data_IF_425275113247
#
_entry.id   IF_425275113247
#
_cell.length_a   1.000
_cell.length_b   1.000
_cell.length_c   1.000
_cell.angle_alpha   90.00
_cell.angle_beta   90.00
_cell.angle_gamma   90.00
#
_symmetry.space_group_name_H-M   'P 1'
#
loop_
_entity.id
_entity.type
_entity.pdbx_description
1 polymer ?
#
# COMPACT_ATOMS: atom_id res chain seq x y z
N UNK A 1 12.70 15.10 -2.60
CA UNK A 1 12.72 12.82 -2.39
C UNK A 1 13.73 12.60 -3.18
N UNK A 2 14.38 11.47 -2.88
CA UNK A 2 15.52 11.10 -3.51
C UNK A 2 14.92 10.00 -4.51
N UNK A 3 14.22 9.01 -3.60
CA UNK A 3 13.39 8.10 -4.06
C UNK A 3 12.65 7.48 -3.29
N UNK A 4 11.24 7.34 -4.56
CA UNK A 4 9.95 7.06 -4.16
C UNK A 4 9.89 5.36 -3.77
N UNK A 5 8.66 5.30 -2.99
CA UNK A 5 8.19 3.81 -2.66
C UNK A 5 6.54 4.04 -3.00
N UNK A 6 6.11 3.31 -3.90
CA UNK A 6 4.74 2.84 -4.21
C UNK A 6 4.58 1.52 -3.53
N UNK A 7 3.08 1.40 -4.05
CA UNK A 7 2.43 -0.03 -3.87
C UNK A 7 2.93 -0.46 -2.40
N UNK A 8 2.64 -0.33 -1.25
CA UNK A 8 3.56 -0.59 -0.39
C UNK A 8 4.58 -1.10 -0.06
N UNK A 9 5.56 -0.84 -1.09
CA UNK A 9 7.05 -0.84 -0.85
C UNK A 9 7.23 -2.34 -2.38
N UNK A 10 6.11 -2.57 -2.86
CA UNK A 10 6.45 -3.40 -4.25
C UNK A 10 7.20 -2.29 -5.46
N UNK A 11 7.13 -1.47 -5.08
CA UNK A 11 8.01 -0.72 -6.08
C UNK A 11 8.54 0.39 -5.69
N UNK A 12 10.28 0.38 -6.38
CA UNK A 12 11.04 1.63 -5.24
C UNK A 12 11.45 2.22 -7.44
N UNK A 13 11.58 3.28 -6.92
CA UNK A 13 11.91 3.88 -8.20
C UNK A 13 13.12 5.27 -7.66
N UNK A 14 14.17 5.35 -8.28
CA UNK A 14 15.17 5.97 -8.49
C UNK A 14 14.36 7.83 -9.21
N UNK A 15 14.42 8.85 -8.25
CA UNK A 15 13.26 10.21 -8.76
C UNK A 15 14.27 10.67 -9.26
N UNK A 16 15.52 10.71 -9.69
CA UNK A 16 16.47 11.81 -10.30
C UNK A 16 16.51 11.20 -11.68
N UNK A 17 16.50 9.69 -12.00
CA UNK A 17 17.11 8.84 -13.11
C UNK A 17 15.62 8.48 -13.48
N UNK A 18 14.54 8.16 -12.45
CA UNK A 18 13.46 7.61 -13.16
C UNK A 18 13.82 5.82 -13.37
N UNK A 19 14.98 5.58 -12.88
CA UNK A 19 15.00 4.31 -12.72
C UNK A 19 14.30 3.24 -11.54
N UNK A 20 13.42 1.94 -12.16
CA UNK A 20 12.87 1.07 -11.16
C UNK A 20 13.81 0.50 -10.64
N UNK A 21 14.51 0.71 -9.43
CA UNK A 21 15.07 -0.30 -8.59
C UNK A 21 14.72 -1.21 -8.13
N UNK A 22 13.60 -1.85 -8.10
CA UNK A 22 12.69 -3.01 -7.21
C UNK A 22 11.33 -2.51 -8.13
N UNK A 23 10.75 -4.14 -8.69
CA UNK A 23 9.25 -4.06 -8.96
C UNK A 23 8.87 -5.75 -8.81
N UNK A 24 7.71 -5.68 -7.67
CA UNK A 24 7.36 -6.51 -7.24
C UNK A 24 6.15 -6.14 -7.87
N UNK A 25 5.33 -7.79 -8.99
CA UNK A 25 4.27 -7.79 -9.31
C UNK A 25 3.73 -9.05 -9.07
N UNK A 26 2.25 -9.03 -9.22
CA UNK A 26 1.41 -10.33 -9.03
C UNK A 26 1.75 -11.20 -10.30
N UNK A 27 1.64 -12.50 -9.95
CA UNK A 27 1.42 -13.45 -11.35
C UNK A 27 0.52 -12.89 -12.15
N UNK A 28 0.76 -12.87 -13.44
CA UNK A 28 -0.52 -12.77 -13.92
C UNK A 28 -1.59 -13.11 -14.65
N UNK A 29 -1.12 -14.66 -14.37
CA UNK A 29 -2.74 -15.46 -13.71
C UNK A 29 -3.11 -14.91 -12.85
N UNK A 30 -2.82 -14.30 -11.72
CA UNK A 30 -4.23 -13.79 -10.42
C UNK A 30 -4.60 -13.00 -11.03
N UNK A 31 -4.42 -12.08 -12.10
CA UNK A 31 -5.41 -11.06 -12.33
C UNK A 31 -6.85 -11.42 -13.19
N UNK A 32 -7.18 -12.64 -13.60
CA UNK A 32 -8.64 -12.50 -14.47
C UNK A 32 -9.09 -13.47 -13.01
N UNK A 33 -8.39 -14.10 -11.96
CA UNK A 33 -9.06 -14.53 -11.13
C UNK A 33 -9.49 -13.63 -9.24
N UNK A 34 -8.69 -12.42 -9.55
CA UNK A 34 -9.17 -11.39 -8.85
C UNK A 34 -10.30 -10.84 -9.04
N UNK A 35 -10.29 -10.72 -10.51
CA UNK A 35 -11.36 -10.04 -11.11
C UNK A 35 -12.67 -10.65 -10.59
N UNK A 36 -12.66 -11.86 -11.55
CA UNK A 36 -13.80 -12.94 -11.09
C UNK A 36 -14.11 -13.15 -9.59
N UNK A 37 -13.34 -13.04 -8.83
CA UNK A 37 -13.60 -12.85 -7.34
C UNK A 37 -14.69 -11.69 -6.87
N UNK A 38 -14.18 -10.43 -6.95
CA UNK A 38 -14.58 -9.48 -7.33
C UNK A 38 -16.16 -9.67 -8.07
N UNK A 39 -15.94 -10.04 -9.16
CA UNK A 39 -17.36 -10.35 -9.97
C UNK A 39 -18.08 -11.16 -8.64
N UNK A 40 -18.12 -12.37 -8.46
CA UNK A 40 -18.78 -13.19 -7.62
C UNK A 40 -19.32 -12.56 -6.92
N UNK A 41 -18.32 -11.48 -6.29
CA UNK A 41 -18.63 -10.78 -4.98
C UNK A 41 -19.81 -9.45 -5.28
N UNK A 42 -20.26 -9.25 -6.16
CA UNK A 42 -20.78 -7.88 -6.60
C UNK A 42 -19.94 -6.61 -6.32
N UNK A 43 -19.13 -6.56 -6.32
CA UNK A 43 -17.86 -5.36 -5.96
C UNK A 43 -16.79 -4.82 -6.92
N UNK A 44 -16.33 -4.06 -6.77
CA UNK A 44 -15.52 -3.47 -8.23
C UNK A 44 -14.01 -3.62 -7.59
N UNK A 45 -13.24 -4.02 -8.81
CA UNK A 45 -11.81 -4.38 -8.43
C UNK A 45 -11.19 -3.31 -9.27
N UNK A 46 -9.89 -2.49 -9.13
CA UNK A 46 -8.94 -1.87 -10.15
C UNK A 46 -7.95 -2.41 -9.99
N UNK A 47 -6.66 -1.72 -10.66
CA UNK A 47 -5.67 -1.36 -10.76
C UNK A 47 -4.84 -0.19 -11.61
N UNK A 48 -3.70 0.17 -11.66
CA UNK A 48 -3.26 1.64 -12.05
C UNK A 48 -2.37 0.95 -13.22
N UNK A 49 -2.34 1.97 -14.00
CA UNK A 49 -1.69 2.13 -15.43
C UNK A 49 -0.65 3.58 -15.32
N UNK A 50 0.03 3.72 -16.09
CA UNK A 50 0.76 5.64 -16.35
C UNK A 50 -0.28 6.79 -16.58
N UNK A 51 -1.48 5.97 -16.63
CA UNK A 51 -2.60 7.01 -17.36
C UNK A 51 -3.45 7.39 -16.10
N UNK A 52 -3.43 6.24 -15.05
CA UNK A 52 -4.70 6.90 -14.40
C UNK A 52 -5.19 4.89 -13.26
N UNK A 53 -5.90 5.18 -12.84
CA UNK A 53 -6.38 4.23 -12.38
C UNK A 53 -8.07 3.59 -13.41
N UNK A 54 -7.38 1.83 -13.88
CA UNK A 54 -8.18 1.55 -14.45
C UNK A 54 -9.46 0.01 -13.68
N UNK A 55 -10.43 0.48 -13.97
CA UNK A 55 -11.96 0.12 -13.71
C UNK A 55 -12.77 -0.89 -14.88
N UNK A 56 -13.51 -1.80 -14.58
CA UNK A 56 -14.39 -2.16 -15.49
C UNK A 56 -15.99 -1.46 -14.58
N UNK A 57 -16.08 -0.84 -13.43
CA UNK A 57 -17.29 -0.49 -13.27
C UNK A 57 -17.23 0.93 -13.22
N UNK A 58 -18.16 1.77 -14.38
CA UNK A 58 -18.44 2.87 -14.04
C UNK A 58 -19.43 3.72 -12.79
N UNK A 59 -19.09 4.76 -12.61
CA UNK A 59 -19.65 5.32 -11.15
C UNK A 59 -19.57 4.83 -9.85
N UNK A 60 -18.62 3.63 -9.71
CA UNK A 60 -18.63 2.77 -8.19
C UNK A 60 -17.93 3.72 -6.92
N UNK A 61 -19.06 3.90 -6.39
CA UNK A 61 -18.68 5.27 -4.98
C UNK A 61 -17.30 5.04 -4.63
N UNK A 62 -17.21 3.36 -4.19
CA UNK A 62 -15.70 3.26 -3.53
C UNK A 62 -14.75 3.71 -4.48
N UNK A 63 -14.65 3.15 -5.58
CA UNK A 63 -13.76 3.31 -6.56
C UNK A 63 -13.18 4.56 -6.56
N UNK A 64 -14.41 5.71 -7.11
CA UNK A 64 -14.15 7.18 -7.07
C UNK A 64 -13.77 7.67 -5.70
N UNK A 65 -13.66 6.95 -4.47
CA UNK A 65 -12.63 7.37 -3.39
C UNK A 65 -11.02 7.57 -3.17
N UNK A 66 -10.74 6.14 -4.26
CA UNK A 66 -9.36 6.22 -4.93
C UNK A 66 -9.41 7.32 -5.38
N UNK A 67 -9.67 7.89 -6.53
CA UNK A 67 -9.40 9.17 -7.63
C UNK A 67 -9.81 10.35 -6.71
N UNK A 68 -10.09 10.61 -5.88
CA UNK A 68 -10.03 11.66 -5.25
C UNK A 68 -9.22 11.82 -4.48
N UNK A 69 -8.76 10.30 -3.26
CA UNK A 69 -7.35 10.15 -2.81
C UNK A 69 -6.16 10.34 -3.24
N UNK A 70 -6.27 10.07 -4.95
CA UNK A 70 -4.70 9.98 -5.67
C UNK A 70 -4.76 10.79 -6.12
N UNK A 71 -5.83 11.59 -5.99
CA UNK A 71 -5.94 12.69 -7.56
C UNK A 71 -5.33 11.93 -8.85
N UNK A 72 -5.78 10.55 -9.51
CA UNK A 72 -5.81 10.19 -10.57
C UNK A 72 -7.10 10.43 -11.49
N UNK A 73 -6.90 10.24 -12.68
CA UNK A 73 -8.13 10.05 -13.51
C UNK A 73 -8.93 8.59 -13.09
N UNK A 74 -9.84 8.37 -13.66
CA UNK A 74 -10.37 6.94 -13.63
C UNK A 74 -10.16 6.86 -15.08
N UNK A 75 -9.91 5.36 -16.17
CA UNK A 75 -10.02 4.78 -16.82
C UNK A 75 -10.70 4.09 -17.19
N UNK A 76 -12.02 3.97 -17.52
CA UNK A 76 -13.22 3.09 -17.60
C UNK A 76 -12.73 1.73 -19.26
N UNK A 77 -12.98 0.63 -18.40
CA UNK A 77 -12.78 -0.56 -19.56
C UNK A 77 -13.87 -1.43 -19.50
N UNK A 78 -13.89 -1.99 -20.59
CA UNK A 78 -15.17 -3.20 -20.68
C UNK A 78 -15.24 -4.20 -19.93
N UNK A 79 -13.60 -4.99 -19.96
CA UNK A 79 -13.10 -6.28 -19.53
C UNK A 79 -11.98 -5.53 -18.82
N UNK A 80 -11.74 -5.65 -17.75
CA UNK A 80 -9.80 -5.38 -16.86
C UNK A 80 -9.11 -6.50 -16.91
N UNK A 81 -9.77 -7.75 -16.79
CA UNK A 81 -9.30 -9.10 -16.80
C UNK A 81 -8.11 -9.23 -18.13
N UNK A 82 -9.22 -9.04 -19.27
CA UNK A 82 -8.35 -8.78 -20.52
C UNK A 82 -7.38 -7.48 -20.73
N UNK A 83 -7.76 -6.15 -20.64
CA UNK A 83 -7.17 -5.08 -20.39
C UNK A 83 -6.03 -5.15 -20.15
N UNK A 84 -5.67 -5.74 -18.98
CA UNK A 84 -4.31 -5.79 -17.73
C UNK A 84 -3.33 -6.64 -18.60
N UNK A 85 -2.21 -6.14 -19.64
CA UNK A 85 -1.36 -6.97 -20.45
C UNK A 85 0.16 -6.64 -20.14
N UNK A 86 -0.03 -5.40 -18.67
CA UNK A 86 1.09 -5.17 -17.94
C UNK A 86 1.23 -5.61 -16.36
N UNK A 87 2.96 -5.87 -16.29
CA UNK A 87 2.77 -6.34 -14.76
C UNK A 87 2.31 -5.14 -13.79
N UNK A 88 1.54 -6.02 -13.10
CA UNK A 88 0.29 -5.21 -11.39
C UNK A 88 1.19 -5.53 -10.30
N UNK A 89 1.54 -4.41 -9.84
CA UNK A 89 2.05 -4.20 -8.38
C UNK A 89 1.16 -4.49 -7.29
N UNK A 90 -0.24 -4.02 -7.78
CA UNK A 90 -1.02 -3.57 -6.86
C UNK A 90 -2.50 -4.20 -7.48
N UNK A 91 -3.69 -4.53 -6.95
CA UNK A 91 -5.19 -4.55 -7.32
C UNK A 91 -5.34 -4.35 -5.98
N UNK A 92 -6.74 -3.23 -6.38
CA UNK A 92 -7.79 -2.89 -4.97
C UNK A 92 -9.05 -3.02 -5.93
N UNK A 93 -9.43 -4.02 -4.07
CA UNK A 93 -11.18 -3.96 -4.11
C UNK A 93 -11.76 -3.26 -3.46
N UNK A 94 -12.65 -2.50 -3.53
CA UNK A 94 -13.49 -1.69 -3.31
C UNK A 94 -14.64 -1.82 -3.08
N UNK A 95 -15.22 -1.62 -1.48
CA UNK A 95 -16.26 -2.16 -1.40
C UNK A 95 -16.53 -1.29 -0.37
N UNK A 96 -18.61 -1.47 0.22
CA UNK A 96 -18.81 -1.12 1.31
C UNK A 96 -17.91 -1.57 2.55
N UNK A 97 -17.97 -0.78 3.79
CA UNK A 97 -17.30 -1.10 4.87
C UNK A 97 -17.73 -2.33 5.78
N UNK A 98 -19.27 -2.49 5.92
CA UNK A 98 -19.99 -3.62 6.26
C UNK A 98 -19.60 -4.88 5.88
N UNK A 99 -18.83 -4.60 4.56
CA UNK A 99 -18.53 -6.01 3.77
C UNK A 99 -17.15 -6.50 3.60
N UNK A 100 -16.21 -5.57 4.30
CA UNK A 100 -14.69 -5.54 4.02
C UNK A 100 -14.59 -7.21 4.78
N UNK A 101 -14.71 -6.72 5.90
CA UNK A 101 -13.68 -8.11 6.65
C UNK A 101 -14.66 -9.33 6.43
N UNK A 102 -15.52 -9.98 6.16
CA UNK A 102 -15.91 -11.13 5.58
C UNK A 102 -15.45 -11.11 3.85
N UNK A 103 -15.40 -10.11 3.08
CA UNK A 103 -14.61 -10.08 1.61
C UNK A 103 -13.13 -10.69 1.63
N UNK A 104 -12.62 -9.86 2.81
CA UNK A 104 -11.16 -10.04 3.05
C UNK A 104 -10.73 -11.61 3.35
N UNK A 105 -11.46 -11.92 4.44
CA UNK A 105 -11.35 -13.68 4.82
C UNK A 105 -11.26 -14.55 3.80
N UNK A 106 -12.35 -13.99 2.97
CA UNK A 106 -12.89 -15.31 1.75
C UNK A 106 -11.63 -14.95 0.92
N UNK A 107 -11.34 -13.62 1.06
CA UNK A 107 -9.80 -14.05 -0.41
C UNK A 107 -8.72 -14.60 -0.08
N UNK A 108 -8.41 -13.84 1.10
CA UNK A 108 -7.57 -14.42 1.81
C UNK A 108 -7.53 -15.84 1.64
N UNK A 109 -8.58 -16.78 2.08
CA UNK A 109 -8.38 -18.23 2.04
C UNK A 109 -8.42 -18.59 0.70
N UNK A 110 -8.90 -18.60 -0.76
CA UNK A 110 -8.90 -18.27 -1.93
C UNK A 110 -7.68 -18.28 -2.66
N UNK A 111 -6.95 -17.06 -2.18
CA UNK A 111 -5.55 -17.12 -2.56
C UNK A 111 -4.72 -16.98 -1.97
N UNK A 112 -4.59 -17.98 -0.66
CA UNK A 112 -3.34 -18.00 0.02
C UNK A 112 -2.39 -18.72 -0.22
N UNK A 113 -0.79 -18.43 0.07
CA UNK A 113 0.22 -18.76 -0.55
C UNK A 113 0.44 -18.30 -2.00
N UNK A 114 -0.25 -17.15 -2.60
CA UNK A 114 -0.56 -16.93 -4.19
C UNK A 114 -0.50 -15.32 -4.37
N UNK A 115 -1.23 -14.64 -3.13
CA UNK A 115 -0.86 -13.45 -3.45
C UNK A 115 -1.70 -13.15 -1.32
N UNK A 116 -0.63 -11.72 -1.28
CA UNK A 116 -1.51 -11.29 0.25
C UNK A 116 -2.73 -10.14 0.20
N UNK A 117 -4.00 -10.37 0.62
CA UNK A 117 -4.66 -9.72 0.99
C UNK A 117 -4.99 -8.91 2.37
N UNK A 118 -4.96 -8.14 2.46
CA UNK A 118 -5.71 -7.15 3.37
C UNK A 118 -5.99 -5.83 3.26
N UNK A 119 -7.23 -5.62 4.48
CA UNK A 119 -7.50 -4.17 4.98
C UNK A 119 -6.15 -3.02 4.75
N UNK A 120 -6.99 -1.87 3.40
CA UNK A 120 -6.08 -0.88 3.96
C UNK A 120 -6.60 0.30 4.66
N UNK A 121 -8.09 0.22 3.80
CA UNK A 121 -8.68 1.23 4.68
C UNK A 121 -10.20 0.77 5.07
N UNK A 122 -11.47 1.59 5.47
CA UNK A 122 -12.63 1.11 5.48
C UNK A 122 -13.63 0.57 4.43
N UNK A 123 -13.16 0.85 3.13
CA UNK A 123 -13.81 0.10 2.11
C UNK A 123 -12.51 -0.03 1.51
N UNK A 124 -11.42 -0.21 1.09
CA UNK A 124 -10.59 -1.22 0.53
C UNK A 124 -9.90 -2.29 0.72
N UNK A 125 -9.95 -3.15 0.27
CA UNK A 125 -9.13 -4.81 0.51
C UNK A 125 -7.63 -4.74 -0.60
N UNK A 126 -6.61 -4.26 -0.14
CA UNK A 126 -5.48 -4.80 -1.59
C UNK A 126 -4.93 -6.13 -1.40
N UNK A 127 -4.83 -6.43 -2.64
CA UNK A 127 -4.37 -7.46 -3.10
C UNK A 127 -2.80 -7.80 -3.98
N UNK A 128 -2.01 -7.90 -3.40
CA UNK A 128 -0.24 -7.54 -3.90
C UNK A 128 0.16 -8.89 -3.50
N UNK A 129 1.49 -9.01 -4.02
CA UNK A 129 2.22 -10.29 -4.35
C UNK A 129 2.64 -10.84 -3.10
N UNK A 130 3.15 -11.90 -2.64
CA UNK A 130 3.24 -12.76 -1.33
C UNK A 130 4.26 -11.90 -1.19
N UNK A 131 4.66 -11.55 0.48
CA UNK A 131 5.86 -11.15 1.29
C UNK A 131 5.90 -9.37 0.80
N UNK A 132 4.84 -8.67 0.13
CA UNK A 132 5.33 -7.17 0.22
C UNK A 132 4.82 -6.43 1.20
N UNK A 133 5.61 -6.22 2.05
CA UNK A 133 5.70 -5.35 3.04
C UNK A 133 6.58 -4.16 3.30
N UNK A 134 5.98 -3.12 4.22
CA UNK A 134 6.81 -1.86 4.37
C UNK A 134 8.18 -2.49 4.61
N UNK A 135 8.48 -2.57 5.09
CA UNK A 135 9.61 -3.76 5.77
C UNK A 135 10.51 -3.80 4.99
N UNK A 136 10.44 -4.75 3.79
CA UNK A 136 10.84 -5.77 3.57
C UNK A 136 11.31 -4.77 2.38
N UNK A 137 10.83 -3.63 1.94
CA UNK A 137 11.53 -3.07 0.68
C UNK A 137 12.35 -2.19 1.80
N UNK A 138 11.91 -1.35 2.76
CA UNK A 138 13.34 -0.75 3.22
C UNK A 138 14.21 -1.64 3.59
N UNK A 139 14.39 -2.57 4.09
CA UNK A 139 15.42 -3.35 4.03
C UNK A 139 16.34 -3.63 2.52
N UNK A 140 15.64 -3.75 1.50
CA UNK A 140 16.39 -3.79 0.23
C UNK A 140 16.73 -2.94 -0.12
N UNK A 141 16.26 -1.14 0.22
CA UNK A 141 16.54 -0.12 -0.44
C UNK A 141 17.86 0.46 0.73
N UNK A 142 18.04 0.31 1.70
CA UNK A 142 18.56 -0.04 2.36
C UNK A 142 20.43 -0.35 2.04
N UNK A 143 20.27 -1.92 1.92
CA UNK A 143 21.31 -2.65 1.09
C UNK A 143 21.66 -1.71 0.36
N UNK A 144 20.95 -1.18 -0.97
CA UNK A 144 21.31 -0.65 -2.23
C UNK A 144 22.07 0.69 -1.24
N UNK A 145 21.96 1.30 -0.92
CA UNK A 145 22.53 2.47 -0.28
C UNK A 145 23.66 2.19 0.22
N UNK A 146 24.39 1.03 0.97
CA UNK A 146 25.29 0.62 1.81
C UNK A 146 24.86 1.08 3.24
N UNK A 147 23.50 0.53 3.51
CA UNK A 147 22.81 1.60 4.80
C UNK A 147 22.36 0.26 5.69
N UNK A 148 21.92 0.33 6.68
CA UNK A 148 21.44 -0.39 7.96
C UNK A 148 20.14 0.15 8.57
N UNK A 149 19.52 -0.36 9.27
CA UNK A 149 17.69 -0.05 9.70
C UNK A 149 18.85 0.97 10.79
N UNK A 150 19.81 1.05 11.45
CA UNK A 150 20.38 1.88 12.60
C UNK A 150 20.22 2.91 11.57
N UNK A 151 20.02 3.27 10.12
CA UNK A 151 20.47 4.79 9.65
C UNK A 151 18.71 4.81 9.23
N UNK A 152 18.13 4.08 9.52
CA UNK A 152 16.50 4.61 9.23
C UNK A 152 15.56 4.89 10.71
N UNK A 153 15.11 6.15 10.50
CA UNK A 153 13.50 6.23 11.09
C UNK A 153 12.16 6.33 10.04
N UNK A 154 11.81 5.49 10.66
CA UNK A 154 10.38 5.17 9.90
C UNK A 154 9.29 5.94 11.27
N UNK A 155 8.25 6.82 10.58
CA UNK A 155 6.91 7.27 10.83
C UNK A 155 5.48 6.57 10.03
N UNK A 156 5.05 6.69 10.75
CA UNK A 156 3.44 6.79 10.27
C UNK A 156 2.07 6.06 11.53
N UNK A 157 1.27 6.09 11.00
CA UNK A 157 0.00 5.70 12.12
C UNK A 157 -0.64 4.75 11.42
N UNK A 158 -0.84 4.19 10.29
CA UNK A 158 -1.81 2.82 10.11
C UNK A 158 -0.93 1.54 10.58
N UNK A 159 -1.89 0.76 10.69
CA UNK A 159 -1.65 -1.27 10.49
C UNK A 159 -0.55 -1.36 9.55
N UNK A 160 -0.62 -0.66 8.47
CA UNK A 160 0.53 -1.16 7.63
C UNK A 160 1.66 -0.49 7.52
N UNK A 161 1.71 0.71 8.61
CA UNK A 161 2.58 1.37 9.25
C UNK A 161 3.70 0.26 10.56
N UNK A 162 2.83 -0.72 10.83
CA UNK A 162 3.53 -1.35 12.26
C UNK A 162 4.96 -1.76 11.71
N UNK A 163 5.21 -2.83 10.53
CA UNK A 163 6.37 -3.45 10.11
C UNK A 163 7.25 -2.60 9.94
N UNK A 164 7.45 -1.49 9.24
CA UNK A 164 8.50 -0.61 9.21
C UNK A 164 8.95 0.35 10.46
N UNK A 165 8.08 0.33 10.97
CA UNK A 165 8.15 1.09 12.08
C UNK A 165 8.96 0.13 13.18
N UNK A 166 8.44 -1.06 13.05
CA UNK A 166 9.41 -1.86 14.00
C UNK A 166 10.24 -1.99 13.83
N UNK A 167 10.66 -2.48 12.53
CA UNK A 167 11.87 -2.35 11.57
C UNK A 167 13.28 -1.90 11.95
N UNK A 168 12.76 -0.36 11.67
CA UNK A 168 13.75 1.03 11.80
C UNK A 168 14.26 0.95 13.11
N UNK A 169 15.69 1.55 12.76
CA UNK A 169 16.28 1.79 13.99
C UNK A 169 15.88 3.20 14.96
N UNK A 170 15.25 3.72 14.37
CA UNK A 170 14.14 4.86 15.16
C UNK A 170 12.78 4.44 14.56
N UNK A 171 11.53 3.88 15.59
CA UNK A 171 10.27 3.90 14.78
C UNK A 171 9.20 4.74 15.93
N UNK A 172 8.91 5.44 14.88
CA UNK A 172 8.42 6.68 15.44
C UNK A 172 6.71 6.80 14.93
N UNK A 173 5.52 6.14 15.81
CA UNK A 173 4.10 6.60 15.68
C UNK A 173 3.56 8.11 15.93
N UNK A 174 2.47 8.25 15.00
CA UNK A 174 1.68 9.85 15.57
C UNK A 174 0.94 9.70 16.16
N UNK A 175 0.70 10.50 16.90
CA UNK A 175 -0.24 10.75 18.28
C UNK A 175 -1.91 10.26 17.77
N UNK A 176 -1.82 10.18 16.47
CA UNK A 176 -3.16 9.71 16.25
C UNK A 176 -3.08 8.21 15.47
N UNK A 177 -1.79 7.39 15.68
CA UNK A 177 -1.95 6.23 15.21
C UNK A 177 -2.64 5.22 15.68
N UNK A 178 -3.36 4.45 15.26
CA UNK A 178 -3.19 2.89 15.87
C UNK A 178 -2.56 2.13 17.05
N UNK A 179 -3.44 1.98 18.29
CA UNK A 179 -2.50 1.27 19.29
C UNK A 179 -1.96 0.24 18.91
N UNK A 180 -2.27 -0.79 18.15
CA UNK A 180 -0.96 -1.44 17.91
C UNK A 180 0.24 -1.15 16.80
N UNK A 181 0.17 0.01 16.65
CA UNK A 181 0.82 0.59 15.98
C UNK A 181 2.23 1.60 16.51
N UNK A 182 1.56 2.30 17.72
CA UNK A 182 2.02 2.86 19.03
C UNK A 182 2.64 1.46 19.83
N UNK A 183 2.09 0.70 19.85
CA UNK A 183 2.70 -0.46 20.87
C UNK A 183 4.10 -0.93 20.27
N UNK A 184 4.56 -0.87 19.21
CA UNK A 184 5.47 -1.60 18.36
C UNK A 184 7.03 -0.14 17.78
N UNK A 185 6.44 1.08 18.63
CA UNK A 185 7.21 2.15 18.52
C UNK A 185 8.26 2.50 19.09
N UNK A 186 9.18 3.24 19.03
CA UNK A 186 10.20 3.40 20.02
C UNK A 186 9.31 4.65 20.80
N UNK A 187 9.00 5.96 19.45
CA UNK A 187 8.48 6.97 20.42
C UNK A 187 6.99 7.53 19.46
N UNK A 188 6.01 8.10 20.20
CA UNK A 188 5.22 8.49 19.77
C UNK A 188 4.96 9.63 20.28
N UNK A 189 4.68 10.58 18.92
CA UNK A 189 4.30 11.85 18.88
C UNK A 189 3.28 12.71 19.50
N UNK A 190 3.59 13.96 20.45
CA UNK A 190 2.99 14.67 21.03
C UNK A 190 1.46 15.16 20.03
N UNK A 191 2.17 15.68 18.91
CA UNK A 191 1.11 15.90 18.01
C UNK A 191 0.75 15.13 16.79
N UNK A 192 -0.21 15.03 15.96
CA UNK A 192 -0.74 13.75 15.19
C UNK A 192 -0.26 14.46 13.61
N UNK A 193 -0.99 13.37 12.65
CA UNK A 193 -0.20 13.15 11.38
C UNK A 193 -1.02 14.75 10.45
N UNK A 194 -1.67 15.60 11.34
CA UNK A 194 -2.27 16.49 10.10
C UNK A 194 -1.92 18.20 11.28
N UNK A 195 -0.80 17.98 12.07
CA UNK A 195 -0.64 19.18 12.77
C UNK A 195 1.17 18.79 13.31
N UNK A 196 2.25 18.43 12.10
CA UNK A 196 2.92 18.49 12.28
C UNK A 196 4.23 17.50 13.07
N UNK A 197 3.59 16.17 13.47
CA UNK A 197 4.04 15.09 14.28
C UNK A 197 5.41 14.50 13.36
N UNK A 198 5.34 14.61 12.07
CA UNK A 198 6.61 14.28 11.46
C UNK A 198 8.01 15.37 11.80
N UNK A 199 7.77 16.59 11.62
CA UNK A 199 8.86 18.07 11.74
C UNK A 199 9.02 17.41 13.58
N UNK A 200 8.18 17.19 14.62
CA UNK A 200 7.95 17.21 16.02
C UNK A 200 9.16 15.85 16.08
N UNK A 201 9.35 14.14 15.29
CA UNK A 201 9.96 13.44 15.26
C UNK A 201 11.34 13.65 14.94
N UNK A 202 11.47 14.77 13.18
CA UNK A 202 12.92 14.84 12.38
C UNK A 202 13.24 16.45 13.68
N UNK A 203 12.78 17.17 14.36
CA UNK A 203 13.28 17.59 15.01
C UNK A 203 13.85 17.09 16.41
N UNK A 204 13.68 16.19 16.81
CA UNK A 204 14.07 15.03 18.35
C UNK A 204 15.04 14.48 17.84
N UNK A 205 15.27 13.94 16.67
CA UNK A 205 16.12 12.76 16.28
C UNK A 205 17.22 12.93 15.20
N UNK A 206 16.79 14.05 14.40
CA UNK A 206 17.71 14.27 13.48
C UNK A 206 18.41 15.43 13.50
N UNK A 207 17.68 17.21 13.97
CA UNK A 207 18.25 18.37 13.84
C UNK A 207 18.82 18.41 15.26
N UNK A 208 18.65 17.80 16.05
CA UNK A 208 19.30 17.67 17.76
C UNK A 208 20.45 16.67 18.02
#
# INVERSE_FOLDING_TARGET
CIRDRSYNGGKIVDCRTGETLVEKTLDPALVPELCAFAAAQDIAILTYNREGIVCERDKDEWANKECFTTKLPMIHVDDLASYVNYPVCKMLITLDPARRDAVCAAGQQQFAGRADLYPSSPFFIEAVPLGVAKDGSLAELLRRMGLTRENLMACGDGLNDGSMISYAGVGVAMQNAEDAVKAVADYVTAADNNHDGVAEAIEKFILN
#
